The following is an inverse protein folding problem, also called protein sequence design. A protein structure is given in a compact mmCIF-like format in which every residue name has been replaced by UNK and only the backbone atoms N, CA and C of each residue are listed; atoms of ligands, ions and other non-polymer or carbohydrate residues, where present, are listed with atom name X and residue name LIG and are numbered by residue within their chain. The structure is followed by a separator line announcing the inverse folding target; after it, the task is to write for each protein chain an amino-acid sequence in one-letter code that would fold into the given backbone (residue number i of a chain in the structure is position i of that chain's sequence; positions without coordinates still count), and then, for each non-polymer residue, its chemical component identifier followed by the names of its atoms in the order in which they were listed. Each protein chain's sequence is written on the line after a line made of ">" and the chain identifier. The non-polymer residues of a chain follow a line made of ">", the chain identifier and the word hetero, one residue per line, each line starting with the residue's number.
data_IF_036351907500
#
_entry.id   IF_036351907500
#
_cell.length_a   1.000
_cell.length_b   1.000
_cell.length_c   1.000
_cell.angle_alpha   90.00
_cell.angle_beta   90.00
_cell.angle_gamma   90.00
#
_symmetry.space_group_name_H-M   'P 1'
#
loop_
_entity.id
_entity.type
_entity.pdbx_description
1 polymer ?
#
# COMPACT_ATOMS: atom_id res chain seq x y z
N UNK A 1 -27.67 -4.46 -0.93
CA UNK A 1 -28.00 -3.21 0.09
C UNK A 1 -28.18 -1.75 -0.15
N UNK A 2 -29.20 -0.89 -0.23
CA UNK A 2 -29.30 -0.01 -1.30
C UNK A 2 -28.33 1.44 -0.48
N UNK A 3 -27.94 0.82 0.89
CA UNK A 3 -27.15 1.68 1.65
C UNK A 3 -26.01 1.95 0.62
N UNK A 4 -24.88 0.85 0.85
CA UNK A 4 -24.01 0.69 -0.21
C UNK A 4 -23.54 1.57 -1.40
N UNK A 5 -25.07 1.79 -2.58
CA UNK A 5 -24.57 2.67 -3.66
C UNK A 5 -25.18 3.86 -3.00
N UNK A 6 -25.16 4.52 -1.72
CA UNK A 6 -25.36 5.74 -1.70
C UNK A 6 -23.82 5.99 -0.61
N UNK A 7 -23.19 4.98 -0.02
CA UNK A 7 -22.43 5.81 1.09
C UNK A 7 -21.06 5.09 0.45
N UNK A 8 -20.48 4.17 -1.07
CA UNK A 8 -19.51 3.78 -1.56
C UNK A 8 -18.95 5.27 -2.39
N UNK A 9 -20.23 5.87 -2.50
CA UNK A 9 -19.49 6.98 -3.86
C UNK A 9 -19.02 7.91 -2.79
N UNK A 10 -19.73 8.14 -1.64
CA UNK A 10 -19.62 9.19 -0.59
C UNK A 10 -17.82 9.11 0.12
N UNK A 11 -17.95 7.85 0.09
CA UNK A 11 -16.50 7.08 0.91
C UNK A 11 -15.69 7.47 -0.04
N UNK A 12 -15.70 8.04 -1.60
CA UNK A 12 -14.63 7.98 -2.46
C UNK A 12 -14.56 9.25 -2.73
N UNK A 13 -15.35 10.03 -2.70
CA UNK A 13 -15.25 11.58 -2.13
C UNK A 13 -14.86 12.00 -1.14
N UNK A 14 -14.77 11.50 -0.32
CA UNK A 14 -13.69 11.60 1.13
C UNK A 14 -12.40 11.43 0.99
N UNK A 15 -12.61 10.27 0.08
CA UNK A 15 -10.60 9.76 -0.54
C UNK A 15 -9.86 11.03 -1.11
N UNK A 16 -10.92 10.89 -2.30
CA UNK A 16 -9.89 12.18 -3.13
C UNK A 16 -9.98 13.45 -3.03
N UNK A 17 -10.92 14.15 -1.57
CA UNK A 17 -10.68 15.42 -1.28
C UNK A 17 -9.38 15.76 -0.81
N UNK A 18 -8.26 15.22 -0.75
CA UNK A 18 -7.39 15.75 -0.30
C UNK A 18 -7.41 16.34 1.18
N UNK A 19 -8.46 15.94 2.02
CA UNK A 19 -8.41 16.43 3.47
C UNK A 19 -8.01 14.73 4.05
N UNK A 20 -6.97 15.30 4.71
CA UNK A 20 -6.24 13.71 5.40
C UNK A 20 -7.35 13.61 6.35
N UNK A 21 -8.02 13.75 7.03
CA UNK A 21 -9.17 13.34 8.49
C UNK A 21 -9.97 12.47 7.44
N UNK A 22 -11.11 12.90 6.42
CA UNK A 22 -11.58 12.19 5.35
C UNK A 22 -11.00 11.01 4.57
N UNK A 23 -9.87 11.09 4.55
CA UNK A 23 -8.75 9.97 3.95
C UNK A 23 -8.68 8.96 4.81
N UNK A 24 -8.36 9.65 5.97
CA UNK A 24 -8.18 8.31 7.35
C UNK A 24 -9.83 7.68 7.28
N UNK A 25 -10.89 8.72 7.32
CA UNK A 25 -12.13 8.27 7.64
C UNK A 25 -12.53 7.09 6.63
N UNK A 26 -11.93 6.94 5.10
CA UNK A 26 -12.49 5.95 4.24
C UNK A 26 -11.71 5.00 4.47
N UNK A 27 -10.64 5.07 4.78
CA UNK A 27 -9.36 4.75 4.84
C UNK A 27 -9.26 3.41 6.59
N UNK A 28 -10.06 3.76 7.64
CA UNK A 28 -10.29 3.03 8.09
C UNK A 28 -11.48 1.33 8.27
N UNK A 29 -12.03 1.58 7.24
CA UNK A 29 -12.87 0.93 6.51
C UNK A 29 -12.26 -0.20 5.59
N UNK A 30 -11.41 -0.07 5.08
CA UNK A 30 -10.24 -0.95 3.81
C UNK A 30 -10.49 -2.03 4.40
N UNK A 31 -10.23 -2.59 5.75
CA UNK A 31 -10.29 -4.18 6.10
C UNK A 31 -11.62 -4.68 5.54
N UNK A 32 -12.83 -4.19 6.38
CA UNK A 32 -13.77 -4.52 6.28
C UNK A 32 -14.53 -4.43 4.87
N UNK A 33 -14.67 -3.79 4.01
CA UNK A 33 -14.54 -3.54 2.66
C UNK A 33 -13.76 -4.88 1.54
N UNK A 34 -12.78 -4.77 2.31
CA UNK A 34 -11.79 -6.25 1.64
C UNK A 34 -12.60 -7.48 1.62
N UNK A 35 -12.81 -7.53 3.04
CA UNK A 35 -13.46 -8.83 3.63
C UNK A 35 -14.66 -9.10 3.46
N UNK A 36 -15.66 -8.26 3.07
CA UNK A 36 -16.60 -7.75 2.48
C UNK A 36 -16.91 -8.38 0.46
N UNK A 37 -15.73 -7.64 0.23
CA UNK A 37 -15.49 -7.73 -1.36
C UNK A 37 -15.37 -9.83 -1.48
N UNK A 38 -14.67 -10.14 -0.56
CA UNK A 38 -14.00 -11.26 -1.08
C UNK A 38 -15.04 -12.43 -0.32
N UNK A 39 -15.46 -12.19 0.55
CA UNK A 39 -16.50 -12.95 1.06
C UNK A 39 -17.85 -13.00 -0.42
N UNK A 40 -18.32 -11.65 -0.76
CA UNK A 40 -19.30 -11.73 -1.45
C UNK A 40 -18.84 -12.46 -3.21
N UNK A 41 -17.71 -12.36 -3.23
CA UNK A 41 -16.90 -13.37 -4.58
C UNK A 41 -16.96 -14.87 -3.98
N UNK A 42 -16.84 -15.42 -3.32
CA UNK A 42 -16.95 -16.46 -2.52
C UNK A 42 -18.46 -16.86 -2.58
N UNK A 43 -18.71 -16.50 -2.06
CA UNK A 43 -20.52 -16.52 -2.51
C UNK A 43 -21.11 -16.40 -3.67
N UNK A 44 -20.86 -16.17 -4.67
CA UNK A 44 -21.33 -15.73 -6.27
C UNK A 44 -22.20 -14.58 -6.23
N UNK A 45 -22.14 -13.67 -5.06
CA UNK A 45 -23.52 -12.53 -5.01
C UNK A 45 -22.61 -11.28 -5.62
N UNK A 46 -22.61 -11.42 -6.78
CA UNK A 46 -21.71 -10.57 -7.90
C UNK A 46 -22.45 -8.68 -7.67
N UNK A 47 -24.08 -8.94 -7.65
CA UNK A 47 -24.96 -8.25 -7.19
C UNK A 47 -25.02 -7.36 -6.11
N UNK A 48 -24.29 -7.54 -5.27
CA UNK A 48 -23.60 -6.91 -4.10
C UNK A 48 -22.36 -6.33 -3.86
N UNK A 49 -21.22 -6.80 -4.43
CA UNK A 49 -20.35 -6.33 -4.43
C UNK A 49 -19.89 -5.73 -5.04
N UNK A 50 -20.50 -4.98 -6.34
CA UNK A 50 -19.87 -4.33 -7.49
C UNK A 50 -19.42 -2.94 -7.12
N UNK A 51 -20.28 -2.28 -5.96
CA UNK A 51 -20.36 -0.87 -5.60
C UNK A 51 -18.99 -1.05 -4.71
N UNK A 52 -18.69 -2.04 -3.96
CA UNK A 52 -17.66 -1.97 -3.18
C UNK A 52 -16.39 -2.41 -3.35
N UNK A 53 -16.15 -3.10 -4.97
CA UNK A 53 -15.52 -3.35 -6.30
C UNK A 53 -15.12 -1.99 -6.93
N UNK A 54 -15.80 -1.38 -6.93
CA UNK A 54 -15.93 -0.15 -8.00
C UNK A 54 -14.70 1.09 -6.86
N UNK A 55 -15.04 1.13 -5.65
CA UNK A 55 -14.82 1.82 -4.40
C UNK A 55 -13.21 1.40 -4.41
N UNK A 56 -13.17 0.25 -4.04
CA UNK A 56 -11.63 -0.21 -3.96
C UNK A 56 -10.60 -0.18 -5.33
N UNK A 57 -11.15 -0.24 -6.83
CA UNK A 57 -10.62 -0.03 -7.59
C UNK A 57 -9.99 1.30 -7.94
N UNK A 58 -11.33 2.26 -7.35
CA UNK A 58 -10.75 3.73 -6.95
C UNK A 58 -10.01 4.04 -6.39
N UNK A 59 -10.25 3.48 -5.41
CA UNK A 59 -9.03 4.01 -4.10
C UNK A 59 -7.57 3.26 -4.87
N UNK A 60 -7.44 2.32 -5.60
CA UNK A 60 -6.21 2.09 -5.85
C UNK A 60 -5.97 2.77 -6.96
N UNK A 61 -6.12 3.01 -7.98
CA UNK A 61 -5.59 3.66 -9.14
C UNK A 61 -5.53 5.58 -8.78
N UNK A 62 -6.54 6.33 -7.79
CA UNK A 62 -6.28 7.27 -7.13
C UNK A 62 -4.79 7.13 -6.69
N UNK A 63 -3.98 6.00 -6.01
CA UNK A 63 -3.12 6.13 -5.03
C UNK A 63 -1.81 5.21 -5.71
N UNK A 64 -2.38 4.77 -6.83
CA UNK A 64 -0.89 3.54 -7.97
C UNK A 64 -0.34 4.44 -8.54
N UNK A 65 -1.27 5.12 -9.26
CA UNK A 65 -1.04 5.92 -10.30
C UNK A 65 -0.77 7.56 -10.22
N UNK A 66 0.44 8.50 -10.89
CA UNK A 66 0.21 10.32 -9.96
C UNK A 66 -0.79 10.65 -11.51
N UNK A 67 -0.42 12.09 -10.81
CA UNK A 67 -1.41 13.47 -11.92
C UNK A 67 -1.11 12.92 -13.52
N UNK A 68 -0.14 11.98 -14.10
CA UNK A 68 -0.21 12.04 -15.56
C UNK A 68 0.02 10.78 -15.81
N UNK A 69 -0.84 9.94 -14.46
CA UNK A 69 -1.29 8.25 -15.28
C UNK A 69 0.27 7.48 -15.04
N UNK A 70 0.94 8.05 -14.77
CA UNK A 70 2.44 6.87 -14.63
C UNK A 70 2.01 6.16 -13.61
N UNK A 71 2.52 4.63 -13.07
CA UNK A 71 2.84 4.18 -12.26
C UNK A 71 4.07 4.77 -11.30
N UNK A 72 3.39 4.73 -9.66
CA UNK A 72 4.02 5.58 -8.49
C UNK A 72 5.03 3.78 -8.18
N UNK A 73 6.57 4.24 -8.21
CA UNK A 73 7.09 3.68 -7.64
C UNK A 73 7.77 4.10 -6.08
N UNK A 74 7.97 3.15 -5.16
CA UNK A 74 8.27 2.87 -3.86
C UNK A 74 10.17 2.48 -3.52
N UNK A 75 10.83 3.33 -3.80
CA UNK A 75 12.12 2.45 -3.71
C UNK A 75 12.78 3.28 -2.14
N UNK A 76 13.49 2.12 -1.67
CA UNK A 76 14.55 2.88 -0.36
C UNK A 76 15.71 2.14 -0.58
N UNK A 77 16.66 2.98 0.43
CA UNK A 77 18.07 2.90 0.12
C UNK A 77 18.37 1.67 1.82
N UNK A 78 18.61 0.17 1.64
CA UNK A 78 18.95 -0.84 2.34
C UNK A 78 19.86 0.33 3.24
N UNK A 79 19.88 0.47 4.38
CA UNK A 79 20.81 0.53 5.56
C UNK A 79 22.12 -0.11 5.57
N UNK A 80 23.12 0.34 5.40
CA UNK A 80 24.90 -0.66 5.56
C UNK A 80 25.68 -0.29 6.81
N UNK A 81 26.20 -1.09 7.51
CA UNK A 81 26.97 -0.88 8.58
C UNK A 81 28.65 -0.43 7.97
N UNK A 82 28.48 -0.58 6.51
CA UNK A 82 29.91 -0.04 6.33
C UNK A 82 29.87 2.08 5.82
N UNK A 83 28.92 2.23 5.88
CA UNK A 83 28.65 3.87 5.89
C UNK A 83 28.22 4.33 7.37
N UNK A 84 28.97 5.84 7.76
CA UNK A 84 28.30 6.49 8.70
C UNK A 84 26.77 6.58 8.66
N UNK A 85 25.98 6.89 9.58
CA UNK A 85 24.55 6.84 10.24
C UNK A 85 24.28 7.85 11.19
N UNK A 86 23.19 8.07 11.22
CA UNK A 86 22.78 8.96 12.68
C UNK A 86 22.82 8.23 13.88
N UNK A 87 22.81 6.91 13.56
CA UNK A 87 22.70 6.16 14.86
C UNK A 87 24.79 5.73 14.73
N UNK A 88 24.94 5.61 13.91
CA UNK A 88 26.96 4.69 14.28
C UNK A 88 27.66 5.81 13.27
N UNK A 89 28.78 5.32 13.81
CA UNK A 89 29.84 6.04 12.95
C UNK A 89 30.56 4.12 12.77
N UNK A 90 31.19 3.90 11.41
CA UNK A 90 31.72 2.66 10.94
C UNK A 90 33.46 2.57 11.47
N UNK A 91 33.55 1.54 12.09
CA UNK A 91 34.96 1.31 12.48
C UNK A 91 35.76 1.66 10.67
N UNK A 92 36.80 2.44 11.26
CA UNK A 92 37.56 2.74 9.84
C UNK A 92 38.32 1.24 8.97
N UNK A 93 37.59 0.92 8.57
CA UNK A 93 37.78 -0.18 7.49
C UNK A 93 38.76 0.20 6.52
N UNK A 94 38.63 1.62 6.19
CA UNK A 94 40.00 1.93 5.57
C UNK A 94 41.09 1.50 5.62
N UNK A 95 41.85 1.40 7.08
CA UNK A 95 42.99 0.77 7.45
C UNK A 95 42.84 -1.03 7.19
N UNK A 96 41.98 -1.20 6.82
CA UNK A 96 41.56 -3.36 6.10
C UNK A 96 41.27 -3.17 4.77
N UNK A 97 40.97 -2.21 4.07
CA UNK A 97 40.59 -2.49 2.81
C UNK A 97 42.33 -2.20 2.19
N UNK A 98 43.15 -3.08 2.26
CA UNK A 98 44.52 -3.09 1.26
C UNK A 98 44.32 -3.28 -0.31
N UNK A 99 43.31 -2.60 -0.59
CA UNK A 99 43.09 -2.68 -2.43
C UNK A 99 41.53 -1.70 -2.68
N UNK A 100 42.39 -0.94 -3.66
CA UNK A 100 41.19 0.19 -4.57
C UNK A 100 39.94 -1.06 -4.77
N UNK A 101 39.86 -2.01 -5.27
CA UNK A 101 38.87 -2.97 -5.88
C UNK A 101 38.53 -3.17 -3.99
N UNK A 102 38.23 -2.79 -3.01
CA UNK A 102 37.89 -3.40 -2.07
C UNK A 102 36.88 -1.93 -1.57
N UNK A 103 38.05 -0.73 -1.93
CA UNK A 103 37.47 0.49 -1.58
C UNK A 103 36.15 0.67 -2.11
N UNK A 104 36.77 0.58 -3.66
CA UNK A 104 35.30 1.00 -4.49
C UNK A 104 34.23 -0.20 -4.62
N UNK A 105 34.01 -0.93 -4.26
CA UNK A 105 33.01 -1.74 -3.30
C UNK A 105 32.03 -1.90 -2.00
N UNK A 106 33.11 -1.04 -1.23
CA UNK A 106 32.60 -0.04 -0.18
C UNK A 106 31.87 0.72 -0.31
N UNK A 107 31.94 1.58 -1.54
CA UNK A 107 31.30 2.95 -2.34
C UNK A 107 30.16 2.56 -2.49
N UNK A 108 29.92 1.31 -3.38
CA UNK A 108 29.38 0.97 -4.35
C UNK A 108 28.04 0.07 -3.95
N UNK A 109 28.35 0.11 -2.30
CA UNK A 109 27.25 -0.77 -1.25
C UNK A 109 25.74 -0.12 -0.85
N UNK A 110 25.91 0.62 -1.52
CA UNK A 110 23.91 1.22 -1.73
C UNK A 110 23.03 0.53 -2.79
N UNK A 111 22.73 -0.69 -1.83
CA UNK A 111 21.92 -1.32 -2.51
C UNK A 111 20.58 -0.64 -2.59
N UNK A 112 19.77 -0.11 -3.88
CA UNK A 112 18.67 0.11 -3.61
C UNK A 112 17.78 -0.38 -3.58
N UNK A 113 16.70 -1.14 -2.75
CA UNK A 113 15.78 -2.08 -3.09
C UNK A 113 14.44 -1.40 -3.48
N UNK A 114 14.06 -1.86 -4.52
CA UNK A 114 11.94 -1.69 -4.66
C UNK A 114 11.23 -2.22 -3.95
N UNK A 115 10.61 -1.76 -2.97
CA UNK A 115 9.74 -2.19 -1.96
C UNK A 115 8.51 -2.49 -2.52
N UNK A 116 8.30 -2.19 -3.85
CA UNK A 116 6.79 -2.72 -4.65
C UNK A 116 7.23 -2.02 -6.26
N UNK A 117 7.08 -3.01 -6.74
CA UNK A 117 7.15 -3.04 -8.47
C UNK A 117 6.21 -1.95 -8.98
N UNK A 118 6.19 -0.91 -9.76
CA UNK A 118 5.25 -0.24 -10.02
C UNK A 118 3.96 -0.42 -10.53
N UNK A 119 2.90 0.18 -10.14
CA UNK A 119 1.35 -0.38 -10.17
C UNK A 119 0.87 0.13 -11.47
N UNK A 120 0.78 0.07 -12.51
CA UNK A 120 -0.40 0.15 -13.58
C UNK A 120 -2.09 0.81 -13.20
N UNK A 121 -2.11 1.58 -13.92
CA UNK A 121 -4.02 2.04 -13.92
C UNK A 121 -4.39 0.86 -14.12
N UNK A 122 -5.76 0.12 -13.43
CA UNK A 122 -6.66 -0.67 -13.88
C UNK A 122 -7.65 -0.10 -14.39
N UNK A 123 -8.57 -0.38 -15.53
CA UNK A 123 -9.70 -0.16 -15.89
C UNK A 123 -10.70 -1.07 -15.34
N UNK A 124 -10.44 -2.39 -14.80
CA UNK A 124 -11.49 -3.25 -14.25
C UNK A 124 -10.53 -4.38 -13.03
N UNK A 125 -11.51 -5.06 -12.65
CA UNK A 125 -11.36 -5.64 -11.93
C UNK A 125 -11.61 -7.14 -12.27
N UNK A 126 -10.30 -8.02 -12.12
CA UNK A 126 -10.18 -9.13 -12.83
C UNK A 126 -9.47 -10.47 -11.98
N UNK A 127 -9.62 -11.60 -12.46
CA UNK A 127 -9.16 -12.87 -11.70
C UNK A 127 -7.56 -12.66 -11.50
N UNK A 128 -6.88 -11.81 -12.52
CA UNK A 128 -5.44 -11.85 -12.24
C UNK A 128 -4.71 -10.79 -11.40
N UNK A 129 -5.62 -9.55 -11.60
CA UNK A 129 -5.45 -8.53 -11.03
C UNK A 129 -5.94 -8.26 -9.25
N UNK A 130 -6.55 -8.84 -9.33
CA UNK A 130 -7.66 -8.47 -7.92
C UNK A 130 -6.60 -8.45 -6.98
N UNK A 131 -5.90 -9.46 -6.61
CA UNK A 131 -4.99 -10.11 -5.39
C UNK A 131 -3.89 -9.03 -4.93
N UNK A 132 -3.68 -8.55 -6.27
CA UNK A 132 -2.44 -7.24 -6.48
C UNK A 132 -3.44 -5.53 -5.96
N UNK A 133 -4.21 -5.78 -6.84
CA UNK A 133 -4.79 -4.40 -6.59
C UNK A 133 -5.22 -4.72 -4.77
N UNK A 134 -6.44 -5.44 -4.29
CA UNK A 134 -6.42 -5.52 -2.66
C UNK A 134 -5.31 -5.27 -1.92
N UNK A 135 -4.37 -6.25 -2.17
CA UNK A 135 -2.84 -5.84 -1.73
C UNK A 135 -1.92 -4.43 -1.70
N UNK A 136 -2.09 -4.07 -2.58
CA UNK A 136 -1.61 -2.44 -2.37
C UNK A 136 -3.15 -1.48 -1.67
N UNK A 137 -4.50 -1.56 -1.83
CA UNK A 137 -4.65 -0.93 -0.90
C UNK A 137 -4.51 -0.95 0.11
N UNK A 138 -4.98 -2.14 0.78
CA UNK A 138 -4.09 -2.69 2.12
C UNK A 138 -2.86 -2.03 2.52
N UNK A 139 -1.81 -1.97 1.63
CA UNK A 139 -0.70 -1.46 2.17
C UNK A 139 -0.78 0.08 2.27
N UNK A 140 -1.79 0.70 1.87
CA UNK A 140 -2.04 2.40 2.42
C UNK A 140 -2.54 1.91 3.70
N UNK A 141 -3.51 1.84 3.73
CA UNK A 141 -3.86 1.27 5.25
C UNK A 141 -3.05 0.83 6.34
N UNK A 142 -2.27 0.25 5.66
CA UNK A 142 -0.92 -0.56 6.79
C UNK A 142 0.41 1.02 6.73
N UNK A 143 0.04 1.69 5.74
CA UNK A 143 1.19 2.86 5.85
C UNK A 143 0.49 3.93 6.65
N UNK A 144 -0.86 3.85 7.68
CA UNK A 144 -0.97 5.20 8.62
C UNK A 144 -1.85 4.24 9.58
N UNK A 145 -1.94 3.13 9.60
CA UNK A 145 -1.99 1.94 10.80
C UNK A 145 -1.85 2.62 12.19
N UNK A 146 -1.39 3.39 12.58
CA UNK A 146 -1.12 3.87 13.72
C UNK A 146 -2.56 4.67 14.03
N UNK A 147 -2.84 5.50 12.98
CA UNK A 147 -3.88 6.46 12.72
C UNK A 147 -5.12 5.96 12.90
N UNK A 148 -5.44 4.58 12.55
CA UNK A 148 -6.70 3.79 12.29
C UNK A 148 -7.24 3.81 14.17
N UNK A 149 -8.73 3.79 14.38
CA UNK A 149 -9.17 3.27 15.68
C UNK A 149 -9.10 2.11 15.70
N UNK A 150 -9.15 1.40 16.91
CA UNK A 150 -9.24 0.47 17.26
C UNK A 150 -9.91 -0.77 16.93
N UNK A 151 -11.40 -0.24 16.36
CA UNK A 151 -12.48 -1.07 15.99
C UNK A 151 -11.60 -1.25 14.50
N UNK A 152 -10.87 -0.67 14.02
CA UNK A 152 -10.72 -1.07 12.36
C UNK A 152 -9.37 -1.75 12.48
N UNK A 153 -8.34 -1.57 13.19
CA UNK A 153 -7.56 -2.67 13.64
C UNK A 153 -8.18 -3.92 14.00
N UNK A 154 -9.27 -4.09 15.10
CA UNK A 154 -9.97 -5.69 14.84
C UNK A 154 -10.65 -5.88 13.94
N UNK A 155 -10.64 -5.24 12.96
CA UNK A 155 -12.05 -5.39 11.98
C UNK A 155 -10.39 -6.28 10.69
N UNK A 156 -9.32 -5.80 10.83
CA UNK A 156 -8.19 -6.16 9.65
C UNK A 156 -8.04 -7.72 10.85
N UNK A 157 -7.83 -7.76 11.59
CA UNK A 157 -7.59 -9.45 12.60
C UNK A 157 -8.74 -10.06 12.35
N UNK A 158 -10.37 -10.05 12.12
CA UNK A 158 -11.03 -10.80 12.27
C UNK A 158 -11.28 -11.17 10.33
N UNK A 159 -10.89 -10.20 10.03
CA UNK A 159 -11.05 -10.45 8.33
C UNK A 159 -9.54 -11.75 8.06
N UNK A 160 -8.47 -11.35 8.71
CA UNK A 160 -7.24 -12.03 8.26
C UNK A 160 -7.23 -13.34 8.91
N UNK A 161 -7.87 -13.66 9.79
CA UNK A 161 -8.33 -14.89 10.53
C UNK A 161 -9.15 -15.62 10.02
N UNK A 162 -9.90 -15.27 9.24
CA UNK A 162 -11.14 -16.26 8.26
C UNK A 162 -10.50 -17.05 7.03
#
# INVERSE_FOLDING_TARGET
>A
SQLLNEVCPQLFDYFRSGHKGLYQFTLQFTPALIGHYLLSLARKERMMSGRVEALLLGMYNLEAVDSGGQPTSKVFTVPTMAKPSLYHEPVNLASVALTETALSRHEQQEVRATLSAPHPYLEAVTAHNRLSMLTYVLSRYNADIINMPSDSKLSLCQVASR
#
